data_IF_571553339353
#
_entry.id   IF_571553339353
#
_cell.length_a   1.000
_cell.length_b   1.000
_cell.length_c   1.000
_cell.angle_alpha   90.00
_cell.angle_beta   90.00
_cell.angle_gamma   90.00
#
_symmetry.space_group_name_H-M   'P 1'
#
loop_
_entity.id
_entity.type
_entity.pdbx_description
1 polymer ?
#
# COMPACT_ATOMS: atom_id res chain seq x y z
N UNK A 1 12.59 -29.74 38.52
CA UNK A 1 11.66 -29.61 38.25
C UNK A 1 11.02 -29.08 39.88
N UNK A 2 10.80 -30.03 40.52
CA UNK A 2 9.57 -29.51 41.88
C UNK A 2 10.83 -28.36 42.59
N UNK A 3 12.03 -28.69 42.99
CA UNK A 3 12.96 -27.37 43.32
C UNK A 3 12.04 -25.74 42.65
N UNK A 4 12.10 -25.92 41.83
CA UNK A 4 11.84 -24.44 40.75
C UNK A 4 10.58 -24.04 41.47
N UNK A 5 9.66 -24.92 40.99
CA UNK A 5 8.13 -24.55 41.35
C UNK A 5 8.17 -24.41 42.96
N UNK A 6 8.71 -25.03 44.04
CA UNK A 6 8.76 -24.50 45.11
C UNK A 6 9.33 -23.31 45.80
N UNK A 7 10.40 -22.33 44.78
CA UNK A 7 10.85 -21.60 44.47
C UNK A 7 10.33 -20.42 44.51
N UNK A 8 9.18 -20.70 43.13
CA UNK A 8 8.44 -19.65 43.11
C UNK A 8 7.19 -19.81 43.84
N UNK A 9 6.62 -20.65 44.17
CA UNK A 9 5.10 -21.04 44.61
C UNK A 9 5.38 -20.50 46.20
N UNK A 10 6.33 -20.94 47.06
CA UNK A 10 6.81 -20.71 48.72
C UNK A 10 7.81 -19.52 48.82
N UNK A 11 8.47 -19.46 47.82
CA UNK A 11 9.52 -18.45 48.10
C UNK A 11 9.69 -17.29 47.39
N UNK A 12 8.50 -16.69 46.59
CA UNK A 12 8.44 -15.26 45.92
C UNK A 12 6.60 -14.94 46.23
N UNK A 13 6.46 -13.41 46.64
CA UNK A 13 5.09 -12.99 46.18
C UNK A 13 4.80 -13.16 44.67
N UNK A 14 3.84 -14.52 44.70
CA UNK A 14 2.96 -14.34 43.13
C UNK A 14 2.73 -13.17 42.32
N UNK A 15 2.26 -12.27 42.99
CA UNK A 15 2.14 -10.97 42.63
C UNK A 15 2.96 -10.13 41.44
N UNK A 16 4.41 -10.13 42.33
CA UNK A 16 5.23 -9.47 42.30
C UNK A 16 5.93 -10.36 41.26
N UNK A 17 5.81 -11.48 40.87
CA UNK A 17 5.86 -11.90 39.89
C UNK A 17 5.56 -12.25 38.21
N UNK A 18 4.31 -12.25 39.01
CA UNK A 18 3.34 -11.89 37.62
C UNK A 18 3.43 -10.27 37.01
N UNK A 19 4.14 -9.14 37.96
CA UNK A 19 4.49 -8.08 37.13
C UNK A 19 5.61 -8.05 36.50
N UNK A 20 6.80 -8.87 37.35
CA UNK A 20 8.17 -9.03 36.25
C UNK A 20 8.11 -9.50 34.82
N UNK A 21 6.83 -10.71 35.12
CA UNK A 21 6.27 -11.27 34.06
C UNK A 21 6.01 -10.64 32.17
N UNK A 22 5.09 -9.77 32.91
CA UNK A 22 4.65 -8.69 31.93
C UNK A 22 5.45 -7.43 31.67
N UNK A 23 6.28 -6.96 32.77
CA UNK A 23 7.21 -6.36 32.27
C UNK A 23 8.05 -6.59 31.14
N UNK A 24 8.34 -7.94 31.89
CA UNK A 24 9.67 -8.53 30.81
C UNK A 24 8.90 -8.66 29.34
N UNK A 25 7.90 -9.23 29.18
CA UNK A 25 7.25 -9.58 27.42
C UNK A 25 6.79 -8.34 27.47
N UNK A 26 6.50 -6.81 28.06
CA UNK A 26 6.39 -5.73 27.41
C UNK A 26 7.23 -5.04 26.92
N UNK A 27 8.57 -5.81 27.31
CA UNK A 27 10.02 -4.99 26.82
C UNK A 27 10.20 -5.87 25.85
N UNK A 28 10.40 -6.84 25.88
CA UNK A 28 10.84 -8.15 25.01
C UNK A 28 9.75 -7.54 23.38
N UNK A 29 8.27 -7.40 23.58
CA UNK A 29 7.89 -7.02 22.37
C UNK A 29 8.45 -5.70 21.68
N UNK A 30 8.69 -4.73 22.87
CA UNK A 30 8.74 -3.31 22.34
C UNK A 30 10.30 -3.49 21.91
N UNK A 31 11.35 -4.24 22.27
CA UNK A 31 12.54 -4.60 21.57
C UNK A 31 12.39 -4.99 20.23
N UNK A 32 11.44 -6.29 20.01
CA UNK A 32 11.34 -6.87 19.00
C UNK A 32 10.69 -5.96 17.75
N UNK A 33 9.66 -5.12 17.86
CA UNK A 33 9.35 -4.32 17.02
C UNK A 33 10.64 -3.12 17.04
N UNK A 34 11.29 -2.49 17.64
CA UNK A 34 12.31 -1.94 17.66
C UNK A 34 13.22 -2.25 17.04
N UNK A 35 13.25 -3.91 16.74
CA UNK A 35 14.21 -4.58 15.51
C UNK A 35 13.89 -4.50 14.52
N UNK A 36 12.52 -4.54 14.65
CA UNK A 36 11.76 -4.72 12.99
C UNK A 36 11.85 -3.45 12.49
N UNK A 37 11.99 -2.67 12.72
CA UNK A 37 11.97 -0.54 12.54
C UNK A 37 13.47 -1.00 11.92
N UNK A 38 14.63 -1.34 12.67
CA UNK A 38 15.85 -1.42 12.37
C UNK A 38 16.28 -1.91 10.57
N UNK A 39 15.30 -3.06 10.46
CA UNK A 39 15.59 -4.05 9.20
C UNK A 39 14.49 -2.42 8.31
N UNK A 40 13.71 -1.99 8.46
CA UNK A 40 13.16 -1.37 7.33
C UNK A 40 13.77 -0.19 7.05
N UNK A 41 14.80 0.72 7.90
CA UNK A 41 15.48 1.54 8.05
C UNK A 41 16.67 1.65 7.09
N UNK A 42 17.28 2.86 6.88
CA UNK A 42 18.22 3.56 6.38
C UNK A 42 19.39 2.91 6.79
N UNK A 43 20.62 2.79 6.10
CA UNK A 43 21.95 2.57 6.78
C UNK A 43 22.45 3.51 7.88
N UNK A 44 21.99 4.59 7.88
CA UNK A 44 22.34 5.45 9.43
C UNK A 44 20.87 5.13 10.26
N UNK A 45 19.77 5.28 10.03
CA UNK A 45 18.82 4.92 10.72
C UNK A 45 18.93 3.62 11.43
N UNK A 46 19.37 2.85 11.07
CA UNK A 46 19.20 1.22 11.32
C UNK A 46 20.04 1.01 12.65
N UNK A 47 21.22 1.94 13.00
CA UNK A 47 22.18 2.15 14.51
C UNK A 47 21.21 2.02 15.66
N UNK A 48 20.39 3.47 14.88
CA UNK A 48 19.62 4.11 15.99
C UNK A 48 18.27 3.26 17.01
N UNK A 49 18.07 2.49 15.84
CA UNK A 49 16.54 1.46 16.00
C UNK A 49 17.06 0.00 16.92
N UNK A 50 18.47 -0.09 16.39
CA UNK A 50 19.78 -1.59 17.33
C UNK A 50 19.61 -1.28 18.56
N UNK A 51 19.70 0.12 19.28
CA UNK A 51 20.65 0.73 19.70
C UNK A 51 18.73 0.71 20.98
N UNK A 52 17.60 1.42 20.42
CA UNK A 52 16.57 1.11 21.16
C UNK A 52 16.53 -0.18 21.41
N UNK A 53 16.45 -0.75 20.46
CA UNK A 53 16.13 -2.78 20.98
C UNK A 53 16.92 -2.72 21.77
N UNK A 54 18.06 -2.92 22.12
CA UNK A 54 19.03 -3.60 23.50
C UNK A 54 18.81 -2.41 24.76
N UNK A 55 18.32 -1.25 24.53
CA UNK A 55 17.89 -0.25 25.68
C UNK A 55 16.66 -0.93 26.29
N UNK A 56 15.17 -1.21 25.17
CA UNK A 56 14.37 -1.77 25.91
C UNK A 56 14.22 -3.27 26.33
N UNK A 57 15.25 -3.91 25.70
CA UNK A 57 15.52 -5.77 26.54
C UNK A 57 16.27 -5.18 27.45
N UNK A 58 17.41 -4.71 27.51
CA UNK A 58 18.28 -4.28 28.79
C UNK A 58 17.39 -4.32 30.07
N UNK A 59 17.03 -3.35 29.77
CA UNK A 59 16.27 -2.51 30.93
C UNK A 59 14.58 -3.61 31.15
N UNK A 60 14.03 -3.90 30.18
CA UNK A 60 13.59 -5.67 30.36
C UNK A 60 13.89 -6.67 31.48
N UNK A 61 15.29 -6.93 30.99
CA UNK A 61 15.61 -7.98 31.62
C UNK A 61 15.99 -7.17 33.28
N UNK A 62 16.85 -6.54 33.15
CA UNK A 62 17.17 -5.81 34.88
C UNK A 62 15.82 -5.48 35.38
N UNK A 63 14.83 -5.07 34.83
CA UNK A 63 13.62 -4.64 36.19
C UNK A 63 12.98 -6.34 36.27
N UNK A 64 12.92 -7.22 34.96
CA UNK A 64 12.32 -8.57 35.73
C UNK A 64 13.37 -8.69 36.84
N UNK A 65 14.91 -9.23 36.75
CA UNK A 65 15.63 -9.77 37.67
C UNK A 65 15.05 -9.02 38.94
N UNK A 66 15.15 -7.36 39.06
CA UNK A 66 15.15 -7.19 40.71
C UNK A 66 13.88 -7.12 41.15
N UNK A 67 12.24 -6.78 40.12
CA UNK A 67 11.13 -7.27 40.35
C UNK A 67 11.20 -8.76 41.19
N UNK A 68 12.04 -9.96 40.82
CA UNK A 68 11.66 -10.71 40.72
C UNK A 68 12.43 -11.11 42.14
N UNK A 69 13.70 -10.49 42.18
CA UNK A 69 14.13 -10.49 44.02
C UNK A 69 13.63 -9.62 44.91
N UNK A 70 12.78 -8.81 44.18
CA UNK A 70 11.83 -8.34 45.63
C UNK A 70 10.69 -9.01 45.67
N UNK A 71 10.48 -9.81 45.21
CA UNK A 71 9.26 -10.69 45.47
C UNK A 71 9.67 -11.90 46.02
N UNK A 72 11.50 -12.20 46.19
CA UNK A 72 11.94 -13.26 46.61
C UNK A 72 11.94 -12.75 48.41
N UNK A 73 11.02 -13.76 49.65
CA UNK A 73 11.01 -12.97 50.58
C UNK A 73 12.12 -13.92 51.55
N UNK A 74 13.25 -13.33 52.10
CA UNK A 74 14.00 -14.57 52.91
C UNK A 74 13.24 -14.12 54.15
N UNK A 75 13.64 -14.74 54.79
CA UNK A 75 13.25 -14.71 56.90
C UNK A 75 14.43 -13.90 56.84
N UNK A 76 15.64 -13.25 56.20
CA UNK A 76 16.51 -12.30 57.08
C UNK A 76 16.48 -11.07 56.15
N UNK A 77 17.27 -9.91 56.87
CA UNK A 77 17.26 -8.93 56.42
C UNK A 77 18.43 -8.99 54.91
N UNK A 78 18.11 -7.88 53.73
CA UNK A 78 18.69 -8.41 52.46
C UNK A 78 18.79 -6.37 52.38
N UNK A 79 19.71 -6.34 51.37
CA UNK A 79 19.95 -4.95 50.84
C UNK A 79 21.04 -5.30 49.39
N UNK A 80 20.82 -3.99 48.69
CA UNK A 80 21.64 -4.04 47.77
C UNK A 80 22.84 -2.76 47.72
N UNK A 81 23.42 -3.32 46.89
CA UNK A 81 24.62 -2.20 46.17
C UNK A 81 24.09 -1.88 45.33
N UNK A 82 24.29 -0.94 45.42
CA UNK A 82 24.21 0.68 44.48
C UNK A 82 25.03 0.63 42.86
N UNK A 83 26.31 0.28 43.24
CA UNK A 83 27.16 0.04 42.18
C UNK A 83 27.35 -0.80 41.45
N UNK A 84 27.14 -2.24 41.92
CA UNK A 84 26.42 -3.50 41.44
C UNK A 84 25.35 -3.64 40.38
N UNK A 85 23.69 -3.04 41.47
CA UNK A 85 22.78 -2.42 40.71
C UNK A 85 22.80 -1.85 39.25
N UNK A 86 23.52 -0.73 39.19
CA UNK A 86 23.79 0.38 38.20
C UNK A 86 24.95 -0.88 37.17
N UNK A 87 26.13 -0.78 37.70
CA UNK A 87 26.92 -1.79 36.63
C UNK A 87 25.61 -3.05 35.87
N UNK A 88 25.20 -3.67 36.56
CA UNK A 88 24.45 -4.91 36.01
C UNK A 88 22.96 -4.64 34.61
N UNK A 89 22.92 -2.83 34.69
CA UNK A 89 21.94 -2.19 34.20
C UNK A 89 22.67 -2.02 32.68
N UNK A 90 24.33 -1.41 32.93
CA UNK A 90 24.77 -1.06 31.87
C UNK A 90 24.82 -2.91 31.01
N UNK A 91 25.46 -3.43 31.65
CA UNK A 91 25.93 -4.78 31.04
C UNK A 91 24.32 -5.34 30.27
N UNK A 92 23.61 -5.63 31.16
CA UNK A 92 22.16 -5.38 30.31
C UNK A 92 21.74 -4.71 28.97
N UNK A 93 21.92 -3.51 28.67
CA UNK A 93 21.42 -2.66 27.69
C UNK A 93 22.91 -2.62 26.88
N UNK A 94 23.69 -2.75 27.23
CA UNK A 94 24.86 -2.76 25.85
C UNK A 94 25.36 -4.14 25.29
N UNK A 95 25.03 -5.19 26.25
CA UNK A 95 25.38 -6.43 25.66
C UNK A 95 23.76 -7.33 25.09
N UNK A 96 23.11 -6.75 25.08
CA UNK A 96 21.56 -6.97 24.36
C UNK A 96 21.26 -5.85 22.90
N UNK A 97 22.27 -4.87 23.43
CA UNK A 97 22.34 -3.79 22.06
C UNK A 97 23.43 -4.20 21.00
N UNK A 98 24.92 -4.73 21.63
CA UNK A 98 25.17 -5.57 20.38
C UNK A 98 24.36 -6.76 20.05
N UNK A 99 24.00 -7.58 20.96
CA UNK A 99 23.15 -8.44 20.20
C UNK A 99 22.34 -8.52 19.12
N UNK A 100 21.43 -7.46 19.05
CA UNK A 100 20.47 -7.05 17.86
C UNK A 100 21.52 -6.34 17.05
N UNK A 101 23.34 -5.79 17.10
CA UNK A 101 23.74 -5.34 16.02
C UNK A 101 24.20 -6.63 15.23
N UNK A 102 24.55 -7.33 16.08
CA UNK A 102 25.09 -8.43 14.89
C UNK A 102 24.08 -9.58 14.54
N UNK A 103 22.78 -9.31 15.16
CA UNK A 103 22.41 -10.43 14.38
C UNK A 103 21.51 -9.70 13.60
N UNK A 104 21.85 -8.38 12.90
CA UNK A 104 21.28 -7.11 11.80
C UNK A 104 22.43 -7.16 11.02
N UNK A 105 22.19 -6.86 9.75
CA UNK A 105 20.88 -7.82 8.68
C UNK A 105 20.97 -9.28 9.37
N UNK A 106 19.51 -9.81 9.21
CA UNK A 106 18.97 -10.88 9.51
C UNK A 106 19.73 -12.18 8.31
N UNK A 107 20.54 -12.98 8.58
CA UNK A 107 21.08 -14.08 8.35
C UNK A 107 20.95 -15.11 9.29
N UNK A 108 20.96 -16.47 9.55
CA UNK A 108 20.78 -17.97 10.06
C UNK A 108 22.39 -17.75 11.07
N UNK A 109 23.67 -17.47 10.64
CA UNK A 109 24.83 -17.68 11.30
C UNK A 109 24.71 -15.94 12.17
N UNK A 110 23.98 -14.73 11.85
CA UNK A 110 24.16 -13.93 12.29
C UNK A 110 23.30 -13.35 13.31
N UNK A 111 21.64 -14.21 13.33
CA UNK A 111 20.63 -14.78 14.50
C UNK A 111 21.29 -15.84 15.07
N UNK A 112 22.41 -17.01 15.12
CA UNK A 112 22.45 -17.63 16.27
C UNK A 112 23.55 -16.31 17.09
N UNK A 113 24.58 -16.01 16.36
CA UNK A 113 25.26 -14.88 16.72
C UNK A 113 24.88 -13.94 17.70
N UNK A 114 23.91 -13.45 17.78
CA UNK A 114 23.27 -12.21 18.10
C UNK A 114 22.40 -12.99 19.37
N UNK A 115 21.80 -14.37 19.14
CA UNK A 115 21.16 -15.25 20.08
C UNK A 115 21.95 -15.61 21.31
N UNK A 116 23.17 -15.89 21.09
CA UNK A 116 24.20 -16.05 21.94
C UNK A 116 24.50 -14.70 22.50
N UNK A 117 25.01 -14.24 22.10
CA UNK A 117 25.54 -12.56 22.41
C UNK A 117 24.37 -12.15 23.56
N UNK A 118 23.02 -12.39 23.19
CA UNK A 118 21.99 -12.01 24.13
C UNK A 118 21.94 -12.90 25.21
N UNK A 119 21.98 -14.08 25.34
CA UNK A 119 21.68 -14.79 26.83
C UNK A 119 22.86 -14.49 27.23
N UNK A 120 24.07 -14.53 26.60
CA UNK A 120 25.15 -14.45 27.68
C UNK A 120 25.00 -12.66 28.33
N UNK A 121 24.52 -11.70 27.62
CA UNK A 121 23.54 -10.43 28.23
C UNK A 121 22.61 -10.75 29.19
N UNK A 122 21.60 -11.69 29.20
CA UNK A 122 20.86 -11.97 30.53
C UNK A 122 21.56 -12.81 31.49
N UNK A 123 22.89 -13.87 31.09
CA UNK A 123 23.66 -14.24 32.09
C UNK A 123 24.20 -13.62 33.02
N UNK A 124 25.36 -12.56 32.33
CA UNK A 124 26.12 -11.86 32.86
C UNK A 124 25.21 -10.77 33.75
N UNK A 125 24.22 -9.84 33.29
CA UNK A 125 23.39 -8.92 34.13
C UNK A 125 22.60 -9.75 35.22
N UNK A 126 22.25 -11.15 35.54
CA UNK A 126 21.73 -11.75 36.02
C UNK A 126 23.17 -11.88 37.54
N UNK A 127 24.54 -12.60 37.01
CA UNK A 127 25.16 -12.15 37.84
C UNK A 127 26.04 -11.44 38.92
N UNK A 128 26.06 -10.43 37.83
CA UNK A 128 26.31 -8.71 38.45
C UNK A 128 25.11 -8.38 39.61
N UNK A 129 24.06 -8.63 39.17
CA UNK A 129 22.51 -8.33 40.16
C UNK A 129 22.52 -9.51 41.29
N UNK A 130 23.12 -10.58 41.19
CA UNK A 130 23.21 -11.28 42.10
C UNK A 130 24.40 -10.90 43.31
N UNK A 131 25.33 -10.70 42.69
CA UNK A 131 26.51 -9.88 43.35
C UNK A 131 26.31 -8.46 44.23
N UNK A 132 25.19 -7.96 43.37
CA UNK A 132 24.70 -6.30 44.24
C UNK A 132 23.99 -6.70 45.93
N UNK A 133 22.86 -7.99 45.30
CA UNK A 133 22.16 -8.92 46.54
C UNK A 133 22.94 -8.80 47.83
N UNK A 134 22.65 -8.52 48.81
CA UNK A 134 23.21 -8.40 50.09
C UNK A 134 22.59 -9.28 51.22
N UNK A 135 21.96 -10.44 51.11
CA UNK A 135 21.51 -10.61 52.25
C UNK A 135 22.48 -11.19 53.91
N UNK A 136 21.81 -10.98 54.66
CA UNK A 136 22.11 -11.28 55.85
C UNK A 136 22.49 -13.19 56.04
N UNK A 137 23.41 -13.51 55.68
CA UNK A 137 24.04 -14.67 55.51
C UNK A 137 25.00 -15.05 54.17
N UNK A 138 25.60 -16.94 53.78
CA UNK A 138 25.94 -16.71 52.52
C UNK A 138 25.84 -17.38 51.87
N UNK A 139 25.42 -17.04 50.73
CA UNK A 139 24.96 -17.54 49.19
C UNK A 139 26.07 -18.76 48.90
N UNK A 140 24.89 -19.75 48.46
CA UNK A 140 25.81 -20.98 48.00
C UNK A 140 24.83 -21.32 46.60
N UNK A 141 25.71 -21.87 45.37
CA UNK A 141 25.26 -22.35 44.01
C UNK A 141 25.44 -23.71 43.75
N UNK A 142 23.81 -24.39 43.36
CA UNK A 142 24.18 -25.23 42.99
C UNK A 142 24.88 -25.16 41.13
N UNK A 143 26.07 -25.97 40.93
CA UNK A 143 26.65 -25.53 39.79
C UNK A 143 26.03 -25.72 38.69
N UNK A 144 25.53 -27.54 38.72
CA UNK A 144 24.36 -28.20 38.54
C UNK A 144 23.07 -27.41 37.40
N UNK A 145 22.40 -26.95 38.41
CA UNK A 145 21.35 -25.92 37.77
C UNK A 145 21.76 -24.48 37.59
N UNK A 146 23.12 -23.79 37.79
CA UNK A 146 23.37 -23.10 37.14
C UNK A 146 23.88 -23.40 36.04
N UNK A 147 24.56 -24.25 35.53
CA UNK A 147 24.58 -24.98 34.08
C UNK A 147 23.28 -24.53 33.39
N UNK A 148 22.36 -25.45 33.78
CA UNK A 148 20.96 -25.69 33.18
C UNK A 148 20.73 -24.40 32.98
N UNK A 149 20.42 -23.49 33.38
CA UNK A 149 19.61 -22.23 33.49
C UNK A 149 20.50 -21.49 32.46
N UNK A 150 21.30 -21.31 32.20
CA UNK A 150 22.16 -20.86 31.20
C UNK A 150 22.42 -21.48 29.92
N UNK A 151 22.52 -22.90 29.99
CA UNK A 151 22.07 -23.10 29.01
C UNK A 151 20.42 -23.59 28.28
N UNK A 152 19.72 -23.62 28.75
CA UNK A 152 18.16 -23.42 28.75
C UNK A 152 18.21 -21.88 28.26
N UNK A 153 18.35 -20.44 28.78
CA UNK A 153 18.80 -19.18 28.28
C UNK A 153 19.26 -19.17 26.69
N UNK A 154 20.27 -19.68 26.98
CA UNK A 154 21.44 -20.00 25.33
C UNK A 154 20.46 -20.51 24.17
N UNK A 155 19.38 -21.68 24.51
CA UNK A 155 19.32 -22.23 23.28
C UNK A 155 17.22 -21.04 23.54
N UNK A 156 17.06 -20.66 24.14
CA UNK A 156 15.74 -20.14 23.91
C UNK A 156 16.33 -18.78 23.41
N UNK A 157 17.26 -18.33 23.76
CA UNK A 157 17.52 -16.74 22.92
C UNK A 157 17.70 -16.80 21.47
N UNK A 158 18.83 -17.87 21.43
CA UNK A 158 18.99 -18.50 19.80
C UNK A 158 17.85 -18.44 19.41
N UNK A 159 16.62 -19.81 19.56
CA UNK A 159 15.29 -19.82 19.24
C UNK A 159 14.71 -18.59 18.65
N UNK A 160 14.74 -17.34 19.74
CA UNK A 160 14.20 -16.52 19.48
C UNK A 160 14.53 -15.61 18.25
N UNK A 161 15.73 -15.23 17.71
CA UNK A 161 16.48 -14.45 17.17
C UNK A 161 16.45 -15.61 15.98
N UNK A 162 16.20 -16.84 15.81
CA UNK A 162 16.21 -17.32 14.13
C UNK A 162 14.70 -17.79 13.80
N UNK A 163 13.92 -17.62 15.06
CA UNK A 163 12.15 -17.39 14.67
C UNK A 163 11.74 -16.00 13.91
N UNK A 164 12.21 -14.96 14.70
CA UNK A 164 12.12 -13.56 13.83
C UNK A 164 12.87 -13.38 12.62
N UNK A 165 11.39 -12.86 12.15
CA UNK A 165 11.22 -13.02 10.60
C UNK A 165 10.45 -10.75 10.52
N UNK A 166 10.67 -10.35 9.86
CA UNK A 166 10.69 -9.10 9.28
C UNK A 166 9.05 -9.30 8.74
N UNK A 167 8.09 -8.33 8.97
CA UNK A 167 7.04 -8.21 8.13
C UNK A 167 6.13 -9.65 8.92
N UNK A 168 6.35 -10.09 9.59
CA UNK A 168 5.56 -11.62 10.19
C UNK A 168 5.10 -11.80 11.41
N UNK A 169 4.12 -10.78 11.95
CA UNK A 169 3.58 -10.33 13.39
C UNK A 169 3.54 -11.78 13.78
N UNK A 170 3.07 -12.90 13.52
CA UNK A 170 3.16 -14.11 14.11
C UNK A 170 4.48 -14.70 14.84
N UNK A 171 5.52 -14.43 13.92
CA UNK A 171 6.87 -14.66 13.87
C UNK A 171 7.13 -13.87 14.74
N UNK A 172 6.82 -12.53 14.89
CA UNK A 172 7.11 -11.92 16.31
C UNK A 172 6.85 -11.84 17.84
N UNK A 173 5.71 -12.14 17.49
CA UNK A 173 5.44 -12.54 18.80
C UNK A 173 6.18 -14.05 19.43
N UNK A 174 6.30 -14.63 18.59
CA UNK A 174 7.06 -15.90 18.96
C UNK A 174 8.45 -15.58 19.64
N UNK A 175 8.88 -14.94 18.98
CA UNK A 175 10.34 -14.54 19.19
C UNK A 175 10.68 -13.19 20.29
N UNK A 176 9.09 -12.86 20.81
CA UNK A 176 9.51 -11.81 21.83
C UNK A 176 8.91 -12.94 23.17
N UNK A 177 8.22 -13.91 22.78
CA UNK A 177 7.70 -15.11 24.07
C UNK A 177 8.99 -15.57 24.36
N UNK A 178 9.07 -16.51 23.16
CA UNK A 178 10.70 -16.93 23.50
C UNK A 178 11.81 -16.06 24.65
N UNK A 179 11.89 -14.67 23.80
CA UNK A 179 13.06 -14.08 24.49
C UNK A 179 12.59 -13.73 26.18
N UNK A 180 10.99 -13.79 26.47
CA UNK A 180 10.48 -13.81 27.88
C UNK A 180 10.56 -15.32 28.48
N UNK A 181 10.66 -16.12 27.91
CA UNK A 181 10.63 -17.77 28.57
C UNK A 181 12.33 -17.96 28.65
N UNK A 182 13.18 -17.46 28.09
CA UNK A 182 15.15 -17.66 28.33
C UNK A 182 15.35 -16.56 29.40
N UNK A 183 14.80 -15.26 29.27
CA UNK A 183 14.92 -14.41 30.54
C UNK A 183 14.49 -14.91 31.66
N UNK A 184 12.89 -15.19 32.27
CA UNK A 184 12.32 -16.20 33.36
C UNK A 184 12.94 -17.24 33.75
N UNK A 185 12.85 -18.17 33.02
CA UNK A 185 13.33 -19.41 33.14
C UNK A 185 14.96 -19.67 33.53
N UNK A 186 16.00 -18.46 32.83
CA UNK A 186 17.63 -18.29 33.66
C UNK A 186 17.15 -17.88 34.89
N UNK A 187 16.48 -16.98 34.98
CA UNK A 187 16.35 -16.24 36.56
C UNK A 187 15.80 -17.21 37.44
N UNK A 188 14.74 -17.81 37.06
CA UNK A 188 13.76 -18.58 38.11
C UNK A 188 15.03 -19.91 38.83
N UNK A 189 14.91 -20.56 37.49
CA UNK A 189 16.07 -21.79 37.43
C UNK A 189 17.44 -21.26 38.56
N UNK A 190 18.03 -20.18 37.99
CA UNK A 190 19.47 -19.37 39.20
C UNK A 190 19.09 -19.53 40.65
N UNK A 191 17.86 -18.68 40.73
CA UNK A 191 17.61 -18.36 41.83
C UNK A 191 16.67 -19.98 42.52
N UNK A 192 16.32 -20.67 42.17
CA UNK A 192 16.49 -22.07 42.37
C UNK A 192 17.35 -22.77 42.84
N UNK A 193 18.60 -22.42 42.24
CA UNK A 193 19.97 -22.97 42.87
C UNK A 193 20.90 -22.41 43.86
N UNK A 194 20.48 -20.98 43.75
CA UNK A 194 20.77 -20.21 45.50
C UNK A 194 20.56 -20.58 46.44
N UNK A 195 21.28 -21.27 47.91
CA UNK A 195 20.44 -21.30 48.91
C UNK A 195 21.61 -20.57 49.97
N UNK A 196 20.64 -19.64 51.00
CA UNK A 196 20.96 -18.85 51.78
C UNK A 196 20.98 -19.84 53.35
N UNK A 197 22.44 -19.52 53.98
CA UNK A 197 22.84 -19.93 55.14
C UNK A 197 22.78 -18.71 55.67
N UNK A 198 21.67 -18.30 57.21
CA UNK A 198 21.77 -17.25 57.65
C UNK A 198 23.08 -17.50 58.71
N UNK A 199 23.52 -16.12 58.44
CA UNK A 199 25.11 -15.67 59.12
C UNK A 199 24.72 -14.08 60.42
N UNK A 200 24.55 -14.66 61.03
CA UNK A 200 24.40 -13.13 61.94
C UNK A 200 25.71 -12.12 61.81
N UNK A 201 26.57 -12.99 61.79
CA UNK A 201 28.28 -11.90 61.58
C UNK A 201 28.78 -11.45 60.63
N UNK A 202 27.97 -11.36 59.43
CA UNK A 202 27.87 -11.13 58.39
C UNK A 202 27.16 -9.27 58.58
N UNK A 203 28.12 -8.48 58.34
CA UNK A 203 28.04 -6.86 58.79
C UNK A 203 26.88 -6.45 57.78
N UNK A 204 26.19 -5.40 57.73
CA UNK A 204 25.35 -4.82 56.56
C UNK A 204 26.11 -3.71 56.60
N UNK A 205 26.26 -3.17 55.93
CA UNK A 205 27.56 -1.64 55.15
C UNK A 205 26.04 -0.46 55.13
N UNK A 206 26.57 0.17 55.54
CA UNK A 206 25.50 1.64 55.80
C UNK A 206 25.21 2.36 54.03
N UNK A 207 25.84 2.18 53.72
CA UNK A 207 25.78 2.39 51.87
C UNK A 207 24.95 1.60 51.03
N UNK A 208 24.12 0.39 51.58
CA UNK A 208 23.24 -0.06 50.99
C UNK A 208 22.14 0.26 50.52
N UNK A 209 21.57 -0.10 49.27
CA UNK A 209 20.08 0.43 49.02
C UNK A 209 19.02 -0.76 49.65
N UNK A 210 18.31 0.13 50.54
CA UNK A 210 17.10 -0.51 51.26
C UNK A 210 16.03 -1.53 50.39
N UNK A 211 15.58 -2.23 50.85
CA UNK A 211 13.90 -2.88 49.66
C UNK A 211 13.35 -2.00 49.01
N UNK A 212 13.09 -0.77 50.08
CA UNK A 212 11.83 0.44 49.75
C UNK A 212 12.41 1.07 48.70
N UNK A 213 13.66 1.31 48.56
CA UNK A 213 14.46 2.49 47.42
C UNK A 213 14.62 1.72 46.32
N UNK A 214 15.25 0.47 46.84
CA UNK A 214 15.15 -0.88 45.16
C UNK A 214 13.85 -0.89 44.70
N UNK A 215 12.79 -0.62 45.09
CA UNK A 215 11.79 -1.08 44.48
C UNK A 215 11.21 0.38 44.01
N UNK A 216 11.31 1.51 44.38
CA UNK A 216 10.91 2.90 44.16
C UNK A 216 11.95 2.80 42.51
N UNK A 217 13.39 2.84 42.37
CA UNK A 217 14.59 2.80 41.52
C UNK A 217 13.68 2.03 40.18
N UNK A 218 13.34 0.70 40.78
CA UNK A 218 12.76 -0.09 39.60
C UNK A 218 11.61 -0.22 39.12
N UNK A 219 10.60 0.73 39.96
CA UNK A 219 9.26 0.95 39.71
C UNK A 219 9.61 2.27 38.55
N UNK A 220 10.02 3.10 38.42
CA UNK A 220 10.05 4.23 38.02
C UNK A 220 11.05 3.88 36.65
N UNK A 221 11.98 2.69 36.29
CA UNK A 221 12.89 2.81 35.11
C UNK A 221 11.67 1.56 34.52
N UNK A 222 10.76 0.66 35.01
CA UNK A 222 9.95 -0.28 34.39
C UNK A 222 8.97 0.88 33.77
N UNK A 223 8.18 1.60 34.73
CA UNK A 223 7.26 2.98 34.03
C UNK A 223 7.75 3.48 33.13
N UNK A 224 8.62 3.92 32.54
CA UNK A 224 9.78 4.60 31.88
C UNK A 224 9.34 3.83 30.24
N UNK A 225 9.72 2.52 30.72
CA UNK A 225 9.45 1.27 29.65
C UNK A 225 8.51 1.05 29.15
N UNK A 226 7.59 1.29 30.17
CA UNK A 226 6.10 1.15 29.58
C UNK A 226 5.31 1.87 29.02
N UNK A 227 5.45 3.63 29.15
CA UNK A 227 5.53 4.70 28.75
C UNK A 227 5.93 4.61 27.32
N UNK A 228 7.47 4.01 27.06
CA UNK A 228 8.10 4.23 25.66
C UNK A 228 6.83 2.94 24.96
N UNK A 229 6.91 1.73 25.64
CA UNK A 229 6.14 0.68 24.73
C UNK A 229 4.66 1.42 24.52
N UNK A 230 3.71 1.58 25.19
CA UNK A 230 2.77 2.31 24.94
C UNK A 230 2.85 3.50 23.93
N UNK A 231 4.03 4.59 23.79
CA UNK A 231 4.43 5.77 23.06
C UNK A 231 4.19 4.63 21.57
N UNK A 232 5.02 3.80 21.34
CA UNK A 232 5.79 2.80 20.14
C UNK A 232 4.33 2.46 19.52
N UNK A 233 3.39 1.75 20.38
CA UNK A 233 2.27 1.24 20.05
C UNK A 233 1.29 2.35 19.50
N UNK A 234 1.37 3.30 20.23
CA UNK A 234 -0.01 4.39 19.59
C UNK A 234 0.82 5.18 18.61
N UNK A 235 1.86 5.20 17.77
CA UNK A 235 2.47 5.56 16.79
C UNK A 235 1.72 4.52 15.74
N UNK A 236 1.88 3.21 16.17
CA UNK A 236 1.68 1.63 14.84
C UNK A 236 0.35 2.10 14.83
N UNK A 237 -0.95 2.27 15.95
CA UNK A 237 -2.31 2.52 15.37
C UNK A 237 -2.15 3.67 14.46
N UNK A 238 -1.79 4.90 15.00
CA UNK A 238 -1.95 5.81 14.43
C UNK A 238 -1.49 5.91 12.74
N UNK A 239 -0.28 4.84 12.58
CA UNK A 239 0.27 5.26 11.56
C UNK A 239 -1.09 3.75 10.24
N UNK A 240 -1.27 2.95 10.73
CA UNK A 240 -2.44 2.14 10.29
C UNK A 240 -3.34 2.79 10.08
N UNK A 241 -4.25 3.68 10.89
CA UNK A 241 -5.27 4.49 10.94
C UNK A 241 -5.30 5.39 9.82
N UNK A 242 -3.87 6.47 9.61
CA UNK A 242 -4.04 7.22 8.93
C UNK A 242 -3.73 6.68 7.45
N UNK A 243 -2.34 5.10 7.15
CA UNK A 243 -2.92 4.56 6.03
C UNK A 243 -4.06 4.20 5.58
N UNK A 244 -4.79 3.76 6.03
CA UNK A 244 -6.16 3.10 5.71
C UNK A 244 -7.02 4.71 5.72
N UNK A 245 -6.98 5.36 6.32
CA UNK A 245 -7.74 7.10 5.70
C UNK A 245 -7.22 7.44 4.20
N UNK A 246 -6.33 7.35 4.08
CA UNK A 246 -5.50 8.15 2.80
C UNK A 246 -6.01 6.80 1.82
N UNK A 247 -6.11 5.45 2.15
CA UNK A 247 -6.53 4.62 0.78
C UNK A 247 -8.04 4.74 0.68
N UNK A 248 -8.54 5.49 1.54
CA UNK A 248 -10.13 5.21 1.79
C UNK A 248 -10.47 6.65 0.72
N UNK A 249 -9.92 7.64 1.57
CA UNK A 249 -9.78 9.15 0.61
C UNK A 249 -9.63 9.29 -1.13
N UNK A 250 -8.38 8.27 -1.83
CA UNK A 250 -8.17 7.68 -2.83
C UNK A 250 -9.14 7.18 -3.51
N UNK A 251 -10.04 6.14 -2.84
CA UNK A 251 -10.95 5.51 -3.40
C UNK A 251 -12.33 6.49 -3.81
N UNK A 252 -12.60 7.13 -2.33
CA UNK A 252 -13.75 7.97 -2.28
C UNK A 252 -13.84 9.52 -3.45
N UNK A 253 -12.73 9.66 -3.14
CA UNK A 253 -12.59 11.24 -4.16
C UNK A 253 -12.08 10.73 -5.42
N UNK A 254 -11.94 9.52 -5.80
CA UNK A 254 -11.54 9.87 -7.34
C UNK A 254 -12.23 10.32 -8.10
N UNK A 255 -12.33 10.71 -9.31
CA UNK A 255 -12.96 11.44 -9.85
C UNK A 255 -13.71 10.40 -11.11
N UNK A 256 -13.12 9.40 -11.48
CA UNK A 256 -13.66 8.06 -12.22
C UNK A 256 -14.96 7.35 -10.98
N UNK A 257 -15.63 7.07 -11.85
CA UNK A 257 -16.88 6.11 -11.27
C UNK A 257 -16.00 4.99 -11.15
N UNK A 258 -16.28 4.29 -9.52
CA UNK A 258 -15.67 2.89 -8.81
C UNK A 258 -16.17 2.44 -8.75
N UNK A 259 -16.07 1.04 -8.57
CA UNK A 259 -17.07 0.32 -7.64
C UNK A 259 -16.29 -0.81 -7.58
N UNK A 260 -16.78 -1.69 -6.20
CA UNK A 260 -16.57 -2.97 -5.95
C UNK A 260 -17.52 -4.03 -6.30
N UNK A 261 -17.67 -5.07 -7.14
CA UNK A 261 -18.45 -6.15 -6.75
C UNK A 261 -18.33 -7.54 -6.46
N UNK A 262 -19.01 -8.21 -5.89
CA UNK A 262 -18.66 -9.85 -5.86
C UNK A 262 -18.81 -10.20 -7.63
N UNK A 263 -18.51 -11.40 -7.69
CA UNK A 263 -18.19 -11.99 -8.84
C UNK A 263 -19.08 -13.31 -9.02
N UNK A 264 -19.86 -13.76 -7.95
CA UNK A 264 -21.04 -14.90 -8.29
C UNK A 264 -21.95 -14.18 -7.88
N UNK A 265 -22.67 -13.57 -7.19
CA UNK A 265 -24.09 -12.74 -7.71
C UNK A 265 -23.52 -11.09 -7.78
N UNK A 266 -22.71 -10.36 -8.68
CA UNK A 266 -22.54 -9.23 -9.32
C UNK A 266 -23.24 -8.16 -8.41
N UNK A 267 -23.31 -8.58 -7.06
CA UNK A 267 -23.40 -7.25 -5.49
C UNK A 267 -22.38 -6.41 -5.60
N UNK A 268 -22.88 -4.79 -5.66
CA UNK A 268 -22.00 -4.10 -5.29
C UNK A 268 -21.92 -3.82 -3.89
N UNK A 269 -20.88 -4.36 -3.96
CA UNK A 269 -20.29 -3.86 -2.16
C UNK A 269 -19.86 -2.94 -1.65
N UNK A 270 -19.06 -1.72 -3.00
CA UNK A 270 -18.46 -0.85 -2.51
C UNK A 270 -18.81 0.49 -3.35
N UNK A 271 -19.11 1.74 -3.27
CA UNK A 271 -18.85 2.58 -4.28
C UNK A 271 -18.42 3.96 -4.05
N UNK A 272 -17.82 4.57 -5.19
CA UNK A 272 -16.81 5.63 -4.80
C UNK A 272 -18.34 6.86 -5.08
N UNK A 273 -17.70 8.40 -4.63
CA UNK A 273 -19.00 9.15 -4.84
C UNK A 273 -18.86 9.37 -6.35
N UNK A 274 -18.18 9.35 -6.94
CA UNK A 274 -18.30 9.80 -8.07
C UNK A 274 -18.96 8.77 -9.17
N UNK A 275 -18.95 7.20 -8.79
CA UNK A 275 -20.26 6.70 -9.68
C UNK A 275 -21.46 6.92 -9.21
N UNK A 276 -21.70 7.00 -7.81
CA UNK A 276 -23.19 7.35 -7.33
C UNK A 276 -23.81 8.86 -7.86
N UNK A 277 -23.01 9.72 -8.47
CA UNK A 277 -23.07 11.01 -8.63
C UNK A 277 -23.53 10.70 -10.35
N UNK A 278 -22.64 10.40 -11.09
CA UNK A 278 -22.78 9.57 -12.71
C UNK A 278 -24.04 8.58 -12.75
N UNK A 279 -24.31 7.98 -12.17
CA UNK A 279 -25.27 7.30 -12.29
C UNK A 279 -26.83 7.43 -11.34
N UNK A 280 -27.06 8.70 -10.80
CA UNK A 280 -28.26 9.14 -10.25
C UNK A 280 -28.24 8.90 -8.63
N UNK A 281 -27.45 8.04 -8.02
CA UNK A 281 -28.25 7.07 -6.69
C UNK A 281 -27.39 8.17 -5.47
N UNK A 282 -27.97 7.92 -4.09
CA UNK A 282 -26.83 7.84 -2.95
C UNK A 282 -25.93 6.87 -2.97
N UNK A 283 -24.64 6.76 -1.84
CA UNK A 283 -23.31 5.44 -2.20
C UNK A 283 -24.22 4.45 -1.67
N UNK A 284 -25.26 4.96 -0.33
CA UNK A 284 -26.03 3.65 0.02
C UNK A 284 -27.26 3.06 -0.86
N UNK A 285 -27.41 3.86 -1.74
CA UNK A 285 -28.48 2.87 -2.57
C UNK A 285 -27.89 2.07 -3.51
N UNK A 286 -26.72 2.88 -3.73
CA UNK A 286 -25.74 2.03 -5.11
C UNK A 286 -24.73 0.94 -4.28
N UNK A 287 -24.86 0.53 -3.10
CA UNK A 287 -24.15 -0.63 -2.69
C UNK A 287 -25.37 -1.42 -2.03
N UNK A 288 -26.84 -0.90 -2.48
CA UNK A 288 -27.70 -1.95 -2.50
C UNK A 288 -28.16 -3.01 -4.29
N UNK A 289 -27.50 -2.07 -4.73
CA UNK A 289 -28.00 -2.64 -6.45
C UNK A 289 -26.55 -4.01 -6.41
N UNK A 290 -27.43 -4.69 -7.67
CA UNK A 290 -26.39 -5.36 -8.65
C UNK A 290 -25.88 -4.43 -10.21
N UNK A 291 -24.98 -5.11 -10.26
CA UNK A 291 -24.43 -4.83 -11.93
C UNK A 291 -25.61 -5.09 -12.80
N UNK A 292 -26.48 -5.90 -12.55
CA UNK A 292 -27.89 -6.23 -13.46
C UNK A 292 -28.73 -5.04 -13.43
N UNK A 293 -28.47 -4.17 -12.22
CA UNK A 293 -29.46 -3.28 -12.08
C UNK A 293 -28.83 -1.68 -13.17
N UNK A 294 -28.04 -1.61 -13.79
CA UNK A 294 -27.15 -0.43 -13.88
C UNK A 294 -26.65 -0.54 -15.38
N UNK A 295 -26.06 -2.14 -15.88
CA UNK A 295 -26.60 -2.36 -17.16
C UNK A 295 -27.42 -3.01 -17.88
N UNK A 296 -27.62 -2.68 -18.91
CA UNK A 296 -28.84 -2.21 -19.99
C UNK A 296 -29.40 -4.07 -20.36
N UNK A 297 -30.71 -4.08 -20.02
CA UNK A 297 -31.06 -5.58 -20.07
C UNK A 297 -30.48 -6.12 -21.58
N UNK A 298 -30.58 -5.43 -22.28
CA UNK A 298 -29.98 -6.08 -23.75
C UNK A 298 -28.18 -5.91 -24.16
N UNK A 299 -27.67 -6.07 -22.73
CA UNK A 299 -26.05 -6.28 -22.18
C UNK A 299 -25.92 -7.44 -21.29
N UNK A 300 -27.34 -7.87 -20.57
CA UNK A 300 -27.53 -8.71 -19.68
C UNK A 300 -26.27 -10.31 -20.21
N UNK A 301 -26.86 -10.27 -20.99
CA UNK A 301 -26.24 -12.03 -21.84
C UNK A 301 -24.67 -11.98 -22.07
N UNK A 302 -24.23 -10.43 -22.42
CA UNK A 302 -22.80 -10.67 -22.78
C UNK A 302 -22.33 -10.18 -21.17
N UNK A 303 -22.51 -9.88 -19.78
CA UNK A 303 -22.28 -9.65 -18.94
C UNK A 303 -22.14 -11.46 -17.88
N UNK A 304 -23.61 -11.76 -18.37
CA UNK A 304 -23.02 -13.37 -17.73
C UNK A 304 -21.67 -14.02 -18.54
N UNK A 305 -21.47 -13.67 -19.88
CA UNK A 305 -20.39 -14.60 -20.59
C UNK A 305 -19.15 -13.55 -19.97
N UNK A 306 -19.22 -12.13 -19.53
CA UNK A 306 -17.92 -11.97 -19.70
C UNK A 306 -17.36 -12.32 -17.99
N UNK A 307 -18.66 -12.67 -16.62
CA UNK A 307 -18.30 -13.40 -15.28
C UNK A 307 -17.82 -14.74 -15.84
N UNK A 308 -18.70 -15.20 -16.59
CA UNK A 308 -18.30 -16.74 -16.75
C UNK A 308 -16.78 -17.51 -16.76
N UNK A 309 -16.51 -16.12 -17.76
CA UNK A 309 -14.98 -16.24 -18.31
C UNK A 309 -13.99 -15.98 -17.18
N UNK A 310 -14.16 -15.74 -15.82
CA UNK A 310 -13.57 -15.21 -14.77
C UNK A 310 -12.05 -14.44 -14.83
N UNK A 311 -12.26 -13.68 -16.29
CA UNK A 311 -10.89 -12.96 -15.95
C UNK A 311 -10.27 -12.47 -15.47
N UNK A 312 -9.27 -11.88 -14.91
CA UNK A 312 -8.32 -11.57 -13.79
C UNK A 312 -7.97 -10.00 -14.14
N UNK A 313 -8.30 -9.74 -15.43
CA UNK A 313 -8.00 -8.43 -15.47
C UNK A 313 -8.78 -7.93 -17.15
N UNK A 314 -9.77 -6.98 -16.84
CA UNK A 314 -10.30 -6.14 -18.24
C UNK A 314 -10.06 -5.10 -18.81
N UNK A 315 -9.92 -4.72 -19.98
CA UNK A 315 -9.42 -3.43 -20.27
C UNK A 315 -9.75 -2.61 -21.65
N UNK A 316 -10.81 -3.10 -21.42
CA UNK A 316 -11.94 -2.19 -21.90
C UNK A 316 -12.20 -2.20 -23.36
N UNK A 317 -11.83 -2.86 -24.08
CA UNK A 317 -12.29 -3.35 -25.53
C UNK A 317 -13.61 -2.70 -25.99
N UNK A 318 -14.58 -2.91 -24.87
CA UNK A 318 -15.82 -3.09 -25.73
C UNK A 318 -16.32 -2.32 -24.74
N UNK A 319 -17.51 -1.14 -25.07
CA UNK A 319 -18.02 -0.21 -24.43
C UNK A 319 -19.67 -1.09 -24.58
N UNK A 320 -20.16 -0.81 -23.17
CA UNK A 320 -20.93 -1.33 -22.29
C UNK A 320 -22.71 0.07 -22.29
N UNK A 321 -23.71 -0.71 -22.85
CA UNK A 321 -24.91 0.32 -22.24
C UNK A 321 -24.95 0.14 -20.76
N UNK A 322 -25.05 1.52 -19.97
CA UNK A 322 -25.31 1.08 -18.61
C UNK A 322 -26.85 2.50 -18.74
N UNK A 323 -27.38 1.93 -17.59
CA UNK A 323 -29.02 2.88 -17.23
C UNK A 323 -28.73 3.45 -16.35
N UNK A 324 -28.92 4.94 -15.87
CA UNK A 324 -29.05 5.75 -14.53
C UNK A 324 -30.37 5.63 -14.03
N UNK A 325 -30.76 6.15 -12.85
CA UNK A 325 -31.96 5.68 -11.79
C UNK A 325 -32.82 6.84 -12.77
N UNK A 326 -32.66 7.66 -13.71
CA UNK A 326 -34.03 8.58 -14.50
C UNK A 326 -33.61 7.61 -15.37
N UNK A 327 -33.43 6.52 -15.91
CA UNK A 327 -33.53 5.55 -17.33
C UNK A 327 -33.02 6.45 -18.38
N UNK A 328 -31.89 7.59 -18.14
CA UNK A 328 -31.07 7.91 -19.22
C UNK A 328 -30.15 7.10 -19.46
N UNK A 329 -29.44 6.97 -20.57
CA UNK A 329 -28.28 6.13 -20.70
C UNK A 329 -27.16 6.65 -20.68
N UNK A 330 -25.96 5.53 -20.50
CA UNK A 330 -24.75 5.79 -20.51
C UNK A 330 -24.15 4.91 -21.44
N UNK A 331 -23.21 5.23 -22.25
CA UNK A 331 -21.88 4.67 -22.82
C UNK A 331 -20.38 4.44 -22.10
N UNK A 332 -20.37 3.24 -21.24
CA UNK A 332 -19.07 3.30 -20.10
C UNK A 332 -18.34 2.48 -20.96
N UNK A 333 -17.05 2.61 -20.82
CA UNK A 333 -15.63 1.59 -20.88
C UNK A 333 -15.01 1.32 -19.89
N UNK A 334 -15.20 0.43 -19.50
CA UNK A 334 -14.66 -0.62 -17.64
C UNK A 334 -13.67 -1.18 -18.29
N UNK A 335 -12.49 -0.41 -16.98
CA UNK A 335 -11.21 -1.08 -16.74
C UNK A 335 -11.64 -1.90 -16.19
N UNK A 336 -11.09 -3.14 -15.34
CA UNK A 336 -11.39 -4.13 -14.17
C UNK A 336 -10.23 -4.84 -14.08
N UNK A 337 -10.31 -5.23 -12.42
CA UNK A 337 -9.17 -6.05 -12.07
C UNK A 337 -9.38 -6.52 -10.62
N UNK A 338 -9.45 -8.01 -11.20
CA UNK A 338 -10.05 -9.16 -9.36
C UNK A 338 -8.71 -8.81 -8.72
N UNK A 339 -9.41 -8.71 -7.13
CA UNK A 339 -8.92 -8.31 -6.14
C UNK A 339 -9.32 -9.30 -5.22
N UNK A 340 -8.57 -9.99 -4.03
CA UNK A 340 -8.69 -10.62 -2.90
C UNK A 340 -9.43 -9.31 -2.06
N UNK A 341 -10.23 -9.64 -1.56
CA UNK A 341 -10.91 -8.98 -0.24
C UNK A 341 -11.15 -9.62 0.92
N UNK A 342 -10.68 -10.00 1.86
CA UNK A 342 -10.92 -10.93 2.86
C UNK A 342 -11.10 -12.27 2.79
N UNK A 343 -10.45 -12.98 2.03
CA UNK A 343 -10.63 -14.29 1.08
C UNK A 343 -12.06 -14.18 -0.03
N UNK A 344 -12.61 -13.24 0.03
CA UNK A 344 -13.59 -12.75 -1.63
C UNK A 344 -12.93 -12.72 -2.96
N UNK A 345 -13.01 -12.80 -3.22
CA UNK A 345 -12.93 -12.56 -4.56
C UNK A 345 -14.04 -11.16 -5.62
N UNK A 346 -13.15 -10.38 -5.53
CA UNK A 346 -13.66 -9.02 -6.03
C UNK A 346 -13.33 -8.47 -6.82
N UNK A 347 -14.21 -8.21 -8.21
CA UNK A 347 -13.74 -7.19 -9.30
C UNK A 347 -14.16 -5.59 -8.54
N UNK A 348 -12.66 -5.01 -8.88
CA UNK A 348 -12.32 -3.53 -8.71
C UNK A 348 -12.51 -3.22 -10.25
N UNK A 349 -14.08 -2.17 -10.64
CA UNK A 349 -14.27 -1.84 -11.74
C UNK A 349 -14.20 -0.53 -11.71
N UNK A 350 -13.71 0.81 -12.76
CA UNK A 350 -13.57 2.03 -13.28
C UNK A 350 -14.21 2.24 -14.28
N UNK A 351 -14.73 3.17 -14.68
CA UNK A 351 -15.48 3.61 -15.66
C UNK A 351 -15.71 4.84 -16.43
N UNK A 352 -15.12 4.40 -17.45
CA UNK A 352 -15.23 5.94 -18.42
C UNK A 352 -16.16 6.42 -18.99
N UNK A 353 -17.18 7.17 -18.84
CA UNK A 353 -18.33 7.54 -19.78
C UNK A 353 -18.06 8.36 -21.07
N UNK A 354 -18.26 7.40 -22.17
CA UNK A 354 -17.31 7.53 -23.28
C UNK A 354 -18.50 8.83 -24.64
N UNK A 355 -19.59 8.74 -23.50
CA UNK A 355 -21.14 9.22 -24.68
C UNK A 355 -21.24 10.20 -24.84
N UNK A 356 -20.25 11.66 -24.65
CA UNK A 356 -20.38 12.75 -25.33
C UNK A 356 -19.19 12.52 -26.42
N UNK A 357 -18.18 11.76 -26.55
CA UNK A 357 -16.85 11.28 -27.53
C UNK A 357 -17.48 11.04 -28.58
N UNK A 358 -18.19 9.32 -28.16
CA UNK A 358 -19.01 9.16 -29.25
C UNK A 358 -19.81 9.65 -30.28
N UNK A 359 -20.89 10.60 -29.66
CA UNK A 359 -22.11 11.30 -30.30
C UNK A 359 -21.19 12.40 -31.25
N UNK A 360 -20.61 12.76 -30.72
CA UNK A 360 -19.12 13.90 -31.62
C UNK A 360 -18.46 13.12 -32.21
N UNK A 361 -18.30 12.22 -32.69
CA UNK A 361 -17.50 11.14 -33.72
C UNK A 361 -18.71 11.10 -34.51
N UNK A 362 -19.91 10.51 -33.99
CA UNK A 362 -20.95 10.45 -35.08
C UNK A 362 -21.23 11.35 -35.87
N UNK A 363 -21.79 12.24 -34.80
CA UNK A 363 -21.75 13.65 -35.83
C UNK A 363 -20.92 14.18 -36.64
N UNK A 364 -19.75 14.04 -35.79
CA UNK A 364 -18.80 14.52 -37.39
C UNK A 364 -18.34 13.93 -38.75
N UNK A 365 -18.90 12.16 -38.38
CA UNK A 365 -19.00 11.39 -39.50
C UNK A 365 -20.39 11.87 -40.48
N UNK A 366 -21.29 12.11 -39.83
CA UNK A 366 -22.47 12.37 -40.35
C UNK A 366 -22.14 13.80 -41.21
N UNK A 367 -21.78 14.91 -40.87
CA UNK A 367 -21.56 16.18 -41.37
C UNK A 367 -19.87 15.75 -42.36
N UNK A 368 -19.10 15.18 -42.31
CA UNK A 368 -18.20 14.97 -43.37
C UNK A 368 -19.11 14.21 -44.58
N UNK A 369 -19.79 13.20 -44.42
CA UNK A 369 -20.37 12.24 -45.66
C UNK A 369 -21.22 13.26 -46.16
N UNK A 370 -22.60 14.07 -45.05
CA UNK A 370 -23.04 15.24 -46.07
C UNK A 370 -22.16 16.12 -47.04
N UNK A 371 -20.97 16.44 -46.20
CA UNK A 371 -20.38 17.85 -47.04
C UNK A 371 -19.35 17.02 -48.42
N UNK A 372 -19.46 15.81 -48.11
CA UNK A 372 -19.08 14.98 -49.69
C UNK A 372 -19.98 15.12 -50.47
N UNK A 373 -21.34 14.22 -50.28
CA UNK A 373 -22.20 14.40 -50.85
C UNK A 373 -22.96 15.60 -51.73
N UNK A 374 -22.97 16.79 -51.42
CA UNK A 374 -23.19 18.05 -51.70
C UNK A 374 -21.80 18.64 -52.53
N UNK A 375 -20.49 18.20 -52.22
CA UNK A 375 -19.57 18.52 -53.16
C UNK A 375 -19.47 17.78 -54.73
N UNK A 376 -20.00 16.38 -54.73
CA UNK A 376 -19.84 15.73 -55.75
C UNK A 376 -21.22 15.98 -56.38
N UNK A 377 -22.42 16.48 -55.94
CA UNK A 377 -23.51 16.65 -56.38
C UNK A 377 -23.28 18.57 -57.36
N UNK A 378 -22.86 19.02 -56.47
CA UNK A 378 -22.26 20.11 -57.12
C UNK A 378 -21.08 20.33 -58.45
N UNK A 379 -20.31 19.11 -58.47
CA UNK A 379 -19.40 19.07 -59.31
C UNK A 379 -20.44 18.43 -60.94
N UNK A 380 -21.02 17.23 -60.16
CA UNK A 380 -22.07 16.58 -61.09
C UNK A 380 -22.93 17.46 -62.11
N UNK A 381 -23.56 18.66 -61.29
CA UNK A 381 -24.32 19.74 -61.60
C UNK A 381 -23.44 20.65 -62.83
N UNK A 382 -22.46 21.14 -62.54
CA UNK A 382 -21.76 22.16 -62.95
C UNK A 382 -20.98 21.34 -64.24
N UNK A 383 -20.69 20.43 -64.16
CA UNK A 383 -20.14 19.29 -66.12
C UNK A 383 -21.55 19.50 -66.74
N UNK A 384 -22.68 18.58 -65.63
CA UNK A 384 -24.02 18.60 -67.03
C UNK A 384 -24.39 19.88 -67.37
N UNK A 385 -24.10 21.24 -66.58
CA UNK A 385 -24.46 22.56 -67.34
C UNK A 385 -23.96 23.12 -68.06
N UNK A 386 -22.67 22.56 -67.60
CA UNK A 386 -21.31 23.13 -69.45
C UNK A 386 -21.79 22.46 -70.33
N UNK A 387 -21.95 20.85 -70.46
CA UNK A 387 -22.59 20.28 -71.62
C UNK A 387 -23.68 20.89 -72.26
N UNK A 388 -24.65 21.04 -71.75
CA UNK A 388 -26.24 21.84 -71.76
C UNK A 388 -25.55 23.52 -72.90
N UNK A 389 -24.72 24.25 -71.80
CA UNK A 389 -24.46 25.17 -72.32
C UNK A 389 -23.80 25.39 -73.63
N UNK A 390 -22.77 24.67 -73.67
CA UNK A 390 -21.98 24.52 -75.20
C UNK A 390 -22.45 24.40 -76.44
N UNK A 391 -23.67 23.33 -76.10
CA UNK A 391 -24.23 22.57 -77.41
C UNK A 391 -25.18 24.00 -78.04
N UNK A 392 -25.59 24.96 -77.39
CA UNK A 392 -26.03 25.90 -78.24
C UNK A 392 -25.68 27.02 -78.65
N UNK A 393 -24.37 27.71 -77.46
CA UNK A 393 -23.58 28.22 -77.85
C UNK A 393 -23.07 28.20 -79.14
N UNK A 394 -21.99 26.63 -79.21
CA UNK A 394 -21.65 25.70 -80.49
C UNK A 394 -22.58 26.26 -81.86
N UNK A 395 -23.59 25.79 -81.49
CA UNK A 395 -24.95 26.39 -82.61
C UNK A 395 -24.86 27.67 -83.50
N UNK A 396 -24.79 28.72 -82.36
CA UNK A 396 -25.02 30.37 -82.14
C UNK A 396 -23.33 30.41 -82.94
N UNK A 397 -22.32 29.92 -82.23
CA UNK A 397 -21.11 30.38 -83.64
C UNK A 397 -20.88 29.83 -84.77
N UNK A 398 -21.53 28.49 -84.90
CA UNK A 398 -22.06 27.68 -86.31
C UNK A 398 -22.23 28.77 -87.19
N UNK A 399 -23.35 29.35 -86.90
CA UNK A 399 -24.56 30.49 -87.91
C UNK A 399 -23.77 31.35 -88.12
N UNK A 400 -23.32 31.92 -87.12
CA UNK A 400 -21.80 33.40 -87.27
C UNK A 400 -21.25 33.06 -87.99
N UNK A 401 -20.14 31.93 -87.90
CA UNK A 401 -19.43 31.77 -89.11
C UNK A 401 -19.96 31.41 -90.23
N UNK A 402 -20.86 30.99 -90.30
CA UNK A 402 -21.58 30.68 -91.87
C UNK A 402 -21.71 31.85 -92.64
N UNK A 403 -22.57 33.21 -91.44
CA UNK A 403 -22.76 34.42 -92.11
C UNK A 403 -21.67 35.02 -92.62
N UNK A 404 -20.61 34.91 -92.22
CA UNK A 404 -19.37 35.80 -91.90
C UNK A 404 -18.99 35.59 -93.59
N UNK A 405 -18.96 34.21 -93.93
CA UNK A 405 -18.83 33.95 -95.51
C UNK A 405 -19.77 33.99 -96.81
N UNK A 406 -20.55 34.64 -96.29
CA UNK A 406 -21.97 35.23 -97.18
C UNK A 406 -21.76 36.30 -97.28
N UNK A 407 -22.09 37.26 -98.77
CA UNK A 407 -21.92 38.53 -99.06
C UNK A 407 -22.73 39.47 -98.25
N UNK A 408 -22.14 39.80 -96.89
CA UNK A 408 -22.83 40.47 -95.80
C UNK A 408 -21.99 42.15 -96.26
N UNK A 409 -22.91 42.80 -95.24
CA UNK A 409 -22.71 44.60 -95.85
C UNK A 409 -22.18 44.98 -94.73
N UNK A 410 -20.56 46.34 -94.86
CA UNK A 410 -19.87 46.13 -93.82
C UNK A 410 -20.47 46.38 -92.41
N UNK A 411 -21.88 47.05 -91.88
CA UNK A 411 -22.14 46.82 -90.55
C UNK A 411 -23.09 45.58 -90.52
N UNK A 412 -23.32 44.46 -90.87
CA UNK A 412 -23.42 43.26 -90.75
C UNK A 412 -22.36 42.45 -90.55
N UNK A 413 -21.37 42.79 -91.19
CA UNK A 413 -19.94 41.81 -90.74
C UNK A 413 -19.39 42.28 -89.33
N UNK A 414 -19.62 43.52 -88.81
CA UNK A 414 -19.54 44.15 -87.35
C UNK A 414 -20.41 43.32 -86.60
N UNK A 415 -21.71 43.33 -86.64
CA UNK A 415 -22.40 42.39 -85.67
C UNK A 415 -22.59 41.74 -85.80
N UNK A 416 -22.28 40.10 -86.54
CA UNK A 416 -21.54 39.12 -86.44
C UNK A 416 -20.01 38.73 -85.81
N UNK A 417 -19.30 39.68 -85.96
CA UNK A 417 -17.30 39.47 -84.91
C UNK A 417 -18.35 39.66 -83.87
N UNK A 418 -18.91 40.74 -83.49
CA UNK A 418 -19.05 41.00 -82.03
C UNK A 418 -19.85 39.57 -81.48
N UNK A 419 -21.02 38.92 -82.18
CA UNK A 419 -21.17 37.64 -81.60
C UNK A 419 -20.58 36.61 -81.74
N UNK A 420 -19.29 36.67 -82.70
CA UNK A 420 -18.32 35.61 -82.63
C UNK A 420 -17.30 36.18 -81.54
N UNK A 421 -16.96 36.99 -80.93
CA UNK A 421 -15.96 37.61 -79.88
C UNK A 421 -17.00 37.50 -78.65
N UNK A 422 -17.91 37.65 -78.57
CA UNK A 422 -18.82 37.44 -77.18
C UNK A 422 -19.25 35.96 -76.95
N UNK A 423 -19.73 35.50 -78.15
CA UNK A 423 -19.51 33.85 -77.15
C UNK A 423 -18.20 33.10 -77.25
N UNK A 424 -17.45 33.58 -77.95
CA UNK A 424 -16.04 32.98 -77.37
C UNK A 424 -15.36 33.17 -76.03
N UNK A 425 -15.83 34.59 -75.63
CA UNK A 425 -15.62 34.91 -73.91
C UNK A 425 -16.08 34.42 -73.81
N UNK A 426 -17.30 33.54 -73.70
CA UNK A 426 -18.71 33.05 -73.06
C UNK A 426 -18.08 31.99 -72.76
N UNK A 427 -17.08 31.44 -73.84
CA UNK A 427 -17.42 29.75 -73.72
C UNK A 427 -16.05 29.62 -73.02
N UNK A 428 -15.17 30.44 -72.90
CA UNK A 428 -14.15 30.76 -71.61
C UNK A 428 -14.19 30.70 -70.33
N UNK A 429 -14.86 31.69 -70.11
CA UNK A 429 -15.39 32.11 -69.00
C UNK A 429 -16.21 30.82 -68.32
N UNK A 430 -17.05 30.28 -68.86
CA UNK A 430 -17.44 28.89 -68.97
C UNK A 430 -16.27 27.61 -68.47
N UNK A 431 -15.49 27.36 -69.35
CA UNK A 431 -14.34 26.77 -69.12
C UNK A 431 -13.44 26.73 -68.01
N UNK A 432 -12.90 27.88 -67.58
CA UNK A 432 -12.46 28.55 -66.53
C UNK A 432 -13.08 28.46 -65.08
N UNK A 433 -14.39 28.54 -65.09
CA UNK A 433 -15.05 28.20 -63.97
C UNK A 433 -15.36 26.47 -63.49
N UNK A 434 -15.44 25.98 -64.66
CA UNK A 434 -15.71 24.30 -64.25
C UNK A 434 -14.34 23.77 -63.80
N UNK A 435 -13.08 24.52 -64.75
CA UNK A 435 -11.89 23.94 -63.71
C UNK A 435 -11.63 24.52 -62.39
N UNK A 436 -11.96 25.58 -62.37
CA UNK A 436 -11.79 25.89 -60.88
C UNK A 436 -12.61 25.15 -60.10
N UNK A 437 -13.62 24.85 -60.26
CA UNK A 437 -14.94 24.12 -59.55
C UNK A 437 -14.41 22.77 -59.53
N UNK A 438 -13.71 21.93 -61.03
CA UNK A 438 -13.09 20.46 -60.31
C UNK A 438 -11.43 20.53 -59.45
N UNK A 439 -11.05 21.57 -59.70
CA UNK A 439 -9.77 21.88 -58.96
C UNK A 439 -10.21 21.93 -57.88
N UNK A 440 -11.25 22.33 -57.15
CA UNK A 440 -11.70 22.35 -55.79
C UNK A 440 -12.06 21.07 -55.42
N UNK A 441 -12.71 20.01 -56.21
CA UNK A 441 -13.26 18.89 -55.79
C UNK A 441 -12.35 18.05 -56.35
N UNK A 442 -11.00 17.61 -56.69
CA UNK A 442 -10.52 16.46 -56.70
C UNK A 442 -9.10 16.32 -55.99
N UNK A 443 -8.86 17.65 -55.91
CA UNK A 443 -7.72 17.98 -55.03
C UNK A 443 -6.38 18.04 -55.64
N UNK A 444 -5.26 18.63 -55.00
CA UNK A 444 -4.01 18.96 -56.71
C UNK A 444 -3.47 17.82 -56.03
N UNK A 445 -3.51 17.11 -57.41
CA UNK A 445 -2.52 15.95 -58.12
C UNK A 445 -1.58 16.77 -58.59
N UNK A 446 -0.28 17.24 -58.34
CA UNK A 446 0.66 17.67 -59.16
C UNK A 446 1.25 16.19 -59.21
N UNK A 447 1.31 16.24 -60.97
CA UNK A 447 2.17 15.25 -61.13
C UNK A 447 3.78 15.26 -61.17
N UNK A 448 5.04 15.15 -60.34
CA UNK A 448 6.13 15.05 -61.03
C UNK A 448 6.70 15.33 -62.38
N UNK A 449 7.28 15.99 -63.02
CA UNK A 449 7.52 15.78 -64.05
C UNK A 449 8.57 14.94 -64.57
N UNK A 450 9.13 14.59 -65.56
CA UNK A 450 10.28 13.62 -65.67
C UNK A 450 11.38 13.94 -65.39
#
# INVERSE_FOLDING_TARGET
MLRVVACITESHDLRLVVVAAVICLTATLAAVRLYERANEASRNGRVGWLLLSGLAAGTGIWSTHFIAMLAYEPAIPVAYDLSGTVTSLIIGVTVTAIAFIVSAPSSRLRQIAGGAVFAAGIGSMHWRGMQAFHPQGRLHYDPVMVGASLVLGLALAILAMIVFRPKHRSRQLAAAGLLTLAICSLHFIAMAAATITPDPTVAMPDALLDRSQMAIGVAMLAATLLVGAGALLAQDLRGRRASAQQMRLLFAANPVPMWLMELDDLKIISANESAARAYGYSVEEFERLSAFDLIHPGEHEALNAFVAARETAYDGERYWRHVRADGGELLMQPIAQSVDWGGRKVLLSAFFDVTVREHAAEALLRAKDAAEAASRAKSEFLANMSHEIRTPLNGVLGVASALQHSGLEPAQKEMVSIIQSSATVLQRMLTDVLDTARIESEGFCIAEAP
#
